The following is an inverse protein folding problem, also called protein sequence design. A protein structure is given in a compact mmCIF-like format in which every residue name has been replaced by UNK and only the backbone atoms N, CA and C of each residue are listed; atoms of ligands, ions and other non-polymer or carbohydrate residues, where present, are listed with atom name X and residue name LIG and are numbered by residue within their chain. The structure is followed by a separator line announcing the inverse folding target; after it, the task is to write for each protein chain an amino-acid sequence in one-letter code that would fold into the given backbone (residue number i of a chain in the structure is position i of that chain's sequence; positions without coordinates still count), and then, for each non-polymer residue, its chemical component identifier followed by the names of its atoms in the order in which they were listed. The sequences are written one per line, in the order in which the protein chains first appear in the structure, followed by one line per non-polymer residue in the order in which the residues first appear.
data_IF_899395698092
#
_entry.id   IF_899395698092
#
_cell.length_a   1.000
_cell.length_b   1.000
_cell.length_c   1.000
_cell.angle_alpha   90.00
_cell.angle_beta   90.00
_cell.angle_gamma   90.00
#
_symmetry.space_group_name_H-M   'P 1'
#
loop_
_entity.id
_entity.type
_entity.pdbx_description
1 polymer ?
#
# COMPACT_ATOMS: atom_id res chain seq x y z
N UNK A 1 25.03 4.97 -3.17
CA UNK A 1 23.97 5.25 -3.24
C UNK A 1 23.59 3.75 -3.28
N UNK A 2 22.76 3.26 -2.80
CA UNK A 2 22.46 1.51 -2.96
C UNK A 2 21.68 1.53 -3.50
N UNK A 3 21.79 0.31 -5.37
CA UNK A 3 20.23 0.32 -6.01
C UNK A 3 19.73 -1.10 -5.47
N UNK A 4 18.21 -1.23 -5.87
CA UNK A 4 17.70 -2.05 -5.57
C UNK A 4 18.29 -3.45 -6.37
N UNK A 5 18.37 -4.28 -5.81
CA UNK A 5 19.79 -5.77 -6.02
C UNK A 5 19.16 -6.58 -7.32
N UNK A 6 17.68 -6.65 -6.75
CA UNK A 6 16.85 -7.71 -7.67
C UNK A 6 15.29 -6.93 -8.03
N UNK A 7 15.03 -7.59 -9.07
CA UNK A 7 13.41 -7.25 -9.42
C UNK A 7 12.47 -7.63 -8.55
N UNK A 8 11.74 -6.73 -8.25
CA UNK A 8 10.10 -7.17 -7.07
C UNK A 8 9.35 -7.19 -8.12
N UNK A 9 8.21 -8.11 -8.79
CA UNK A 9 7.33 -7.60 -9.47
C UNK A 9 5.66 -7.89 -8.36
N UNK A 10 4.69 -6.93 -9.31
CA UNK A 10 3.40 -7.32 -8.77
C UNK A 10 3.32 -6.83 -7.24
N UNK A 11 4.02 -6.03 -6.92
CA UNK A 11 3.59 -5.43 -5.44
C UNK A 11 2.50 -4.37 -5.79
N UNK A 12 1.52 -4.67 -4.87
CA UNK A 12 0.10 -4.22 -4.88
C UNK A 12 0.13 -3.33 -3.77
N UNK A 13 -0.67 -2.69 -3.77
CA UNK A 13 -1.02 -1.55 -2.50
C UNK A 13 -2.51 -1.11 -2.48
N UNK A 14 -3.02 -1.48 -1.30
CA UNK A 14 -4.46 -1.19 -1.66
C UNK A 14 -5.07 -0.64 -0.46
N UNK A 15 -5.11 0.83 -0.51
CA UNK A 15 -5.82 1.91 0.91
C UNK A 15 -6.69 1.57 0.63
N UNK A 16 -7.06 1.50 2.56
CA UNK A 16 -8.36 1.93 2.88
C UNK A 16 -8.58 2.17 3.91
N UNK A 17 -8.55 3.66 4.18
CA UNK A 17 -9.00 4.17 5.79
C UNK A 17 -10.56 4.75 5.69
N UNK A 18 -11.16 4.26 6.58
CA UNK A 18 -12.39 4.54 7.38
C UNK A 18 -11.62 5.49 8.33
N UNK A 19 -12.65 7.21 7.82
CA UNK A 19 -12.71 8.08 8.82
C UNK A 19 -13.66 8.26 9.29
N UNK A 20 -14.54 7.10 9.18
CA UNK A 20 -16.19 7.61 10.61
C UNK A 20 -16.96 8.11 9.55
N UNK A 21 -18.38 7.92 9.22
CA UNK A 21 -19.16 8.42 8.26
C UNK A 21 -18.84 7.94 6.70
N UNK A 22 -19.48 8.49 5.79
CA UNK A 22 -19.58 8.45 4.76
C UNK A 22 -17.96 8.90 3.77
N UNK A 23 -16.99 8.75 4.48
CA UNK A 23 -15.95 9.50 3.97
C UNK A 23 -15.00 8.49 4.22
N UNK A 24 -14.21 8.00 3.17
CA UNK A 24 -13.25 6.90 3.26
C UNK A 24 -11.68 7.61 2.27
N UNK A 25 -10.88 6.91 2.76
CA UNK A 25 -9.44 7.02 1.42
C UNK A 25 -9.19 5.73 0.47
N UNK A 26 -9.48 6.09 -0.52
CA UNK A 26 -9.38 4.78 -1.38
C UNK A 26 -8.14 4.93 -2.31
N UNK A 27 -7.16 4.10 -2.24
CA UNK A 27 -6.43 3.87 -3.40
C UNK A 27 -5.98 2.72 -4.14
N UNK A 28 -5.42 1.92 -5.32
CA UNK A 28 -5.17 0.91 -5.90
C UNK A 28 -4.04 1.07 -6.45
N UNK A 29 -2.83 0.71 -6.37
CA UNK A 29 -1.78 0.95 -7.54
C UNK A 29 -1.36 -0.62 -7.44
N UNK A 30 -0.77 -1.13 -8.47
CA UNK A 30 0.44 -1.86 -8.71
C UNK A 30 1.57 -1.76 -9.28
N UNK A 31 2.78 -1.96 -8.76
CA UNK A 31 3.99 -1.40 -9.33
C UNK A 31 4.77 -3.00 -8.86
N UNK A 32 5.88 -2.14 -10.33
CA UNK A 32 6.94 -3.41 -10.93
C UNK A 32 8.25 -2.39 -10.13
N UNK A 33 9.08 -3.09 -9.22
CA UNK A 33 10.35 -2.29 -9.13
C UNK A 33 11.97 -3.16 -9.83
N UNK A 34 12.31 -2.90 -10.03
CA UNK A 34 13.52 -2.78 -11.06
C UNK A 34 14.86 -2.71 -10.60
N UNK A 35 15.72 -3.18 -10.54
CA UNK A 35 17.51 -3.15 -10.65
C UNK A 35 17.34 -1.17 -11.10
N UNK A 36 18.00 -0.56 -10.65
CA UNK A 36 17.92 0.84 -11.16
C UNK A 36 19.12 0.88 -12.49
N UNK A 37 18.64 2.42 -13.00
CA UNK A 37 18.87 2.11 -14.20
C UNK A 37 20.24 3.06 -14.82
N UNK A 38 21.30 3.72 -15.18
CA UNK A 38 21.95 4.47 -15.48
C UNK A 38 22.37 5.57 -14.68
N UNK A 39 20.81 5.55 -15.00
CA UNK A 39 20.26 7.66 -14.22
C UNK A 39 19.97 7.65 -13.06
N UNK A 40 20.02 6.51 -12.29
CA UNK A 40 19.15 6.25 -10.96
C UNK A 40 17.94 5.91 -11.14
N UNK A 41 17.11 6.40 -9.89
CA UNK A 41 15.41 6.30 -9.88
C UNK A 41 14.85 6.59 -11.44
N UNK A 42 13.93 5.52 -11.50
CA UNK A 42 13.21 6.30 -12.98
C UNK A 42 11.76 5.67 -12.42
N UNK A 43 10.69 6.75 -12.80
CA UNK A 43 9.60 6.33 -12.47
C UNK A 43 8.61 6.85 -13.60
N UNK A 44 8.10 5.57 -14.18
CA UNK A 44 7.23 5.02 -15.41
C UNK A 44 5.74 4.97 -15.26
N UNK A 45 4.53 5.26 -15.41
CA UNK A 45 3.04 4.77 -15.83
C UNK A 45 3.04 4.28 -16.80
N UNK A 46 2.64 2.79 -16.99
CA UNK A 46 1.82 2.10 -17.87
C UNK A 46 0.49 1.67 -17.35
N UNK A 47 0.14 2.27 -16.85
CA UNK A 47 -1.47 1.87 -15.93
C UNK A 47 -2.42 2.84 -16.97
N UNK A 48 -3.78 2.02 -17.55
CA UNK A 48 -4.36 2.54 -18.05
C UNK A 48 -5.17 4.15 -17.42
N UNK A 49 -5.69 4.73 -18.18
CA UNK A 49 -5.89 5.96 -17.60
C UNK A 49 -7.57 5.89 -16.36
N UNK A 50 -8.32 4.79 -16.94
CA UNK A 50 -9.44 5.01 -16.36
C UNK A 50 -9.58 3.93 -14.99
N UNK A 51 -8.34 3.54 -15.29
CA UNK A 51 -7.84 2.46 -13.67
C UNK A 51 -6.79 3.08 -12.84
N UNK A 52 -6.24 4.60 -13.13
CA UNK A 52 -5.38 5.49 -12.31
C UNK A 52 -5.37 6.57 -13.00
N UNK A 53 -6.11 7.36 -13.09
CA UNK A 53 -6.41 8.86 -13.39
C UNK A 53 -5.18 9.87 -13.23
N UNK A 54 -4.96 10.14 -14.18
CA UNK A 54 -3.65 11.23 -14.48
C UNK A 54 -3.52 12.12 -13.19
N UNK A 55 -4.17 12.64 -12.49
CA UNK A 55 -4.69 13.54 -11.50
C UNK A 55 -3.49 13.18 -10.14
N UNK A 56 -3.63 11.90 -10.21
CA UNK A 56 -3.43 10.87 -9.23
C UNK A 56 -1.61 10.47 -9.19
N UNK A 57 -1.49 10.50 -10.47
CA UNK A 57 0.09 10.25 -10.53
C UNK A 57 1.51 10.91 -9.70
N UNK A 58 1.09 12.20 -9.88
CA UNK A 58 2.10 13.17 -9.11
C UNK A 58 1.59 12.18 -7.59
N UNK A 59 0.87 12.09 -6.91
CA UNK A 59 0.73 11.62 -5.52
C UNK A 59 1.17 10.10 -5.26
N UNK A 60 1.67 9.43 -6.38
CA UNK A 60 1.92 7.94 -6.44
C UNK A 60 3.62 7.69 -6.92
N UNK A 61 4.03 8.66 -7.70
CA UNK A 61 5.24 9.08 -7.38
C UNK A 61 6.34 9.95 -6.54
N UNK A 62 5.11 10.60 -5.66
CA UNK A 62 5.89 11.18 -3.99
C UNK A 62 6.01 10.00 -3.03
N UNK A 63 4.35 9.20 -3.09
CA UNK A 63 4.55 8.22 -2.37
C UNK A 63 5.61 7.25 -2.59
N UNK A 64 5.92 6.68 -3.75
CA UNK A 64 6.93 5.54 -4.14
C UNK A 64 8.76 6.28 -3.63
N UNK A 65 8.84 7.45 -4.45
CA UNK A 65 10.44 8.13 -3.76
C UNK A 65 10.11 8.11 -2.01
N UNK A 66 9.20 8.30 -1.40
CA UNK A 66 8.85 8.37 0.25
C UNK A 66 9.25 7.34 0.41
N UNK A 67 8.91 5.75 0.31
CA UNK A 67 8.89 4.39 0.41
C UNK A 67 9.95 3.75 -0.03
N UNK A 68 10.69 4.25 -0.89
CA UNK A 68 12.46 4.23 -1.29
C UNK A 68 13.55 4.82 -0.22
N UNK A 69 12.76 5.67 -0.04
CA UNK A 69 14.11 6.23 1.09
C UNK A 69 15.38 6.01 1.02
N UNK A 70 15.53 7.03 -0.09
CA UNK A 70 16.88 6.79 -0.48
C UNK A 70 18.08 5.66 -1.50
N UNK A 71 16.90 4.54 -1.56
CA UNK A 71 17.34 3.82 -2.37
C UNK A 71 16.91 3.76 -3.82
N UNK A 72 17.59 3.77 -4.90
CA UNK A 72 17.47 3.91 -6.10
C UNK A 72 17.33 2.59 -6.93
N UNK A 73 15.79 2.33 -7.34
CA UNK A 73 14.82 1.63 -8.31
C UNK A 73 14.41 2.43 -9.69
N UNK A 74 14.32 1.68 -10.54
CA UNK A 74 13.28 1.62 -11.70
C UNK A 74 11.96 1.65 -11.71
N UNK A 75 10.48 2.42 -11.23
CA UNK A 75 9.69 1.81 -10.82
C UNK A 75 8.93 1.68 -11.95
N UNK A 76 7.74 0.52 -12.27
CA UNK A 76 7.29 0.76 -13.26
C UNK A 76 5.61 0.44 -12.55
N UNK A 77 4.46 1.32 -12.71
CA UNK A 77 3.16 1.49 -12.53
C UNK A 77 2.27 0.87 -13.28
N UNK A 78 1.62 -0.53 -13.05
CA UNK A 78 0.94 -1.47 -14.04
C UNK A 78 -0.23 -1.76 -13.69
N UNK A 79 -0.50 -1.13 -12.64
CA UNK A 79 -2.24 -1.33 -12.67
C UNK A 79 -2.62 0.12 -11.70
N UNK A 80 -3.49 -0.07 -11.68
CA UNK A 80 -4.22 1.05 -10.38
C UNK A 80 -5.94 0.62 -10.69
N UNK A 81 -6.50 1.57 -9.03
CA UNK A 81 -7.96 1.57 -9.36
C UNK A 81 -8.34 2.47 -8.55
N UNK A 82 -9.35 3.02 -8.68
CA UNK A 82 -9.65 4.52 -8.65
C UNK A 82 -11.28 3.88 -7.74
N UNK A 83 -11.91 4.85 -6.88
CA UNK A 83 -13.33 4.96 -6.10
C UNK A 83 -13.32 6.08 -5.87
N UNK A 84 -14.02 6.78 -6.82
CA UNK A 84 -14.35 8.27 -7.20
C UNK A 84 -15.15 8.76 -5.63
N UNK A 85 -15.66 8.57 -5.21
CA UNK A 85 -16.35 9.19 -3.99
C UNK A 85 -15.04 9.07 -2.73
N UNK A 86 -14.46 8.04 -2.78
CA UNK A 86 -12.99 8.62 -1.78
C UNK A 86 -11.55 8.25 -2.02
N UNK A 87 -12.00 8.61 -3.99
CA UNK A 87 -10.23 9.13 -4.54
C UNK A 87 -9.34 10.36 -3.85
N UNK A 88 -8.33 10.45 -3.54
CA UNK A 88 -7.49 11.62 -2.36
C UNK A 88 -5.98 11.12 -2.89
N UNK A 89 -5.14 12.41 -3.25
CA UNK A 89 -4.08 12.07 -3.37
C UNK A 89 -3.22 11.66 -1.89
N UNK A 90 -3.51 12.20 -0.75
CA UNK A 90 -3.18 11.43 0.18
C UNK A 90 -3.48 9.43 0.48
N UNK A 91 -4.54 9.03 -0.39
CA UNK A 91 -4.38 7.84 -0.26
C UNK A 91 -3.48 6.83 -1.55
N UNK A 92 -3.52 7.63 -2.71
CA UNK A 92 -2.64 7.05 -3.70
C UNK A 92 -0.78 7.60 -3.35
N UNK A 93 -0.86 8.12 -2.62
CA UNK A 93 0.74 8.68 -1.50
C UNK A 93 1.52 7.82 -1.03
N UNK A 94 0.36 7.64 0.24
CA UNK A 94 0.14 5.78 0.69
C UNK A 94 0.59 4.82 0.30
N UNK A 95 0.05 4.86 -1.13
CA UNK A 95 -0.39 3.45 -1.59
C UNK A 95 1.18 3.00 -2.31
N UNK A 96 1.58 4.30 -3.13
CA UNK A 96 3.18 4.54 -3.50
C UNK A 96 4.13 3.87 -2.71
N UNK A 97 3.98 4.52 -1.31
CA UNK A 97 5.14 4.27 -0.12
C UNK A 97 4.32 2.86 0.29
N UNK A 98 3.72 2.77 0.61
CA UNK A 98 3.41 1.10 1.18
C UNK A 98 4.12 -0.05 0.13
N UNK A 99 4.08 0.15 -1.32
CA UNK A 99 4.05 -0.74 -2.43
C UNK A 99 5.79 -0.48 -2.73
N UNK A 100 6.32 0.76 -2.56
CA UNK A 100 7.85 1.15 -2.45
C UNK A 100 8.77 0.48 -0.98
N UNK A 101 8.02 0.22 0.10
CA UNK A 101 8.67 -0.21 1.24
C UNK A 101 8.41 -2.15 1.23
N UNK A 102 7.04 -2.43 0.60
CA UNK A 102 7.19 -3.62 0.47
C UNK A 102 7.96 -4.72 -0.96
N UNK A 103 8.55 -3.15 -1.46
CA UNK A 103 9.90 -3.82 -2.55
C UNK A 103 10.69 -4.06 -1.91
N UNK A 104 11.16 -3.15 -0.58
CA UNK A 104 12.83 -3.13 -0.37
C UNK A 104 12.97 -4.48 0.32
N UNK A 105 11.79 -4.61 1.32
CA UNK A 105 11.75 -5.88 2.17
C UNK A 105 11.38 -7.25 1.29
N UNK A 106 11.27 -7.47 0.27
CA UNK A 106 11.15 -8.54 -0.81
C UNK A 106 11.96 -8.33 -0.97
N UNK A 107 13.36 -7.41 -1.48
CA UNK A 107 14.04 -7.64 -2.08
C UNK A 107 15.69 -7.56 -0.75
N UNK A 108 15.36 -7.93 0.13
CA UNK A 108 16.15 -8.46 1.76
C UNK A 108 16.74 -7.00 2.05
N UNK A 109 16.20 -5.75 1.53
CA UNK A 109 17.18 -4.45 1.76
C UNK A 109 16.65 -3.70 3.02
N UNK A 110 15.38 -4.62 3.74
CA UNK A 110 14.54 -4.60 5.14
C UNK A 110 14.42 -5.33 6.27
N UNK A 111 14.37 -5.06 7.07
CA UNK A 111 13.70 -6.50 8.05
C UNK A 111 12.44 -6.74 7.72
N UNK A 112 12.31 -8.41 7.62
CA UNK A 112 11.02 -9.17 7.38
C UNK A 112 9.95 -8.85 8.23
N UNK A 113 10.43 -8.12 9.58
CA UNK A 113 9.43 -7.72 10.31
C UNK A 113 8.47 -6.42 9.90
N UNK A 114 9.60 -5.95 9.48
CA UNK A 114 8.36 -4.33 8.58
C UNK A 114 7.32 -5.01 7.70
N UNK A 115 7.37 -6.10 6.97
CA UNK A 115 5.78 -6.12 6.39
C UNK A 115 5.18 -6.48 7.16
N UNK A 116 4.92 -6.98 8.82
CA UNK A 116 3.71 -6.72 9.86
C UNK A 116 3.49 -5.19 9.50
N UNK A 117 4.52 -4.45 9.46
CA UNK A 117 3.50 -3.21 9.49
C UNK A 117 2.98 -2.55 7.95
N UNK A 118 3.16 -2.93 7.22
CA UNK A 118 2.72 -3.08 5.68
C UNK A 118 1.14 -3.53 5.87
N UNK A 119 0.22 -2.66 6.39
CA UNK A 119 -1.29 -2.52 6.61
C UNK A 119 -1.90 -2.91 5.07
N UNK A 120 -1.03 -2.06 4.25
CA UNK A 120 -2.10 -1.93 2.68
C UNK A 120 -1.36 -2.94 1.59
N UNK A 121 -0.38 -3.57 1.75
CA UNK A 121 0.80 -3.74 0.86
C UNK A 121 0.79 -5.17 0.23
N UNK A 122 1.22 -5.68 -0.34
CA UNK A 122 1.05 -7.30 -0.38
C UNK A 122 2.07 -7.65 -2.22
N UNK A 123 2.56 -8.55 -2.20
CA UNK A 123 3.73 -9.51 -2.99
C UNK A 123 3.64 -10.87 -3.32
N UNK A 124 4.52 -11.02 -4.49
CA UNK A 124 4.30 -12.50 -5.00
C UNK A 124 5.09 -13.45 -3.13
N UNK A 125 4.15 -14.32 -2.49
CA UNK A 125 4.82 -14.91 -1.48
C UNK A 125 4.70 -14.46 -0.01
N UNK A 126 4.31 -13.29 0.06
CA UNK A 126 3.31 -12.14 0.99
C UNK A 126 2.04 -11.82 1.19
N UNK A 127 1.06 -12.34 0.96
CA UNK A 127 0.27 -11.81 1.59
C UNK A 127 -0.61 -10.36 2.40
N UNK A 128 -1.11 -9.26 2.27
CA UNK A 128 -1.59 -8.34 2.82
C UNK A 128 -1.59 -8.81 4.14
N UNK A 129 -1.82 -8.74 5.62
CA UNK A 129 -2.27 -8.55 7.03
C UNK A 129 -3.73 -8.69 7.09
N UNK A 130 -4.38 -9.70 6.72
CA UNK A 130 -5.99 -9.25 6.42
C UNK A 130 -6.47 -8.82 7.93
N UNK A 131 -7.96 -8.13 8.30
CA UNK A 131 -8.04 -7.34 9.62
C UNK A 131 -8.16 -8.45 10.87
N UNK A 132 -8.67 -9.56 10.21
CA UNK A 132 -8.87 -10.91 11.08
C UNK A 132 -8.00 -11.93 11.26
N UNK A 133 -6.64 -11.48 10.99
CA UNK A 133 -5.91 -12.40 11.06
C UNK A 133 -4.60 -11.42 12.04
N UNK A 134 -5.18 -10.12 12.36
CA UNK A 134 -4.63 -9.22 12.89
C UNK A 134 -4.46 -9.30 14.72
N UNK A 135 -3.85 -9.97 15.28
CA UNK A 135 -4.06 -10.05 17.05
C UNK A 135 -4.53 -8.68 17.64
N UNK A 136 -4.60 -7.30 17.23
CA UNK A 136 -5.10 -6.55 17.57
C UNK A 136 -6.42 -6.19 17.31
N UNK A 137 -6.69 -6.59 16.06
CA UNK A 137 -8.03 -6.05 15.77
C UNK A 137 -9.08 -7.47 16.46
N UNK A 138 -8.08 -8.64 16.53
CA UNK A 138 -8.90 -9.89 17.41
C UNK A 138 -9.34 -9.38 18.98
N UNK A 139 -8.05 -8.65 19.43
CA UNK A 139 -8.64 -8.21 20.48
C UNK A 139 -9.16 -6.89 20.39
N UNK A 140 -9.46 -5.96 19.85
CA UNK A 140 -10.37 -5.08 19.59
C UNK A 140 -11.95 -5.59 19.04
N UNK A 141 -12.02 -6.34 18.43
CA UNK A 141 -13.37 -7.36 18.27
C UNK A 141 -13.53 -7.94 19.56
N UNK A 142 -12.99 -8.67 20.19
CA UNK A 142 -13.64 -8.98 21.69
C UNK A 142 -14.06 -7.77 22.52
N UNK A 143 -12.80 -7.06 22.97
CA UNK A 143 -13.55 -6.09 23.45
C UNK A 143 -15.12 -5.13 23.01
N UNK A 144 -15.06 -5.38 21.69
CA UNK A 144 -16.74 -4.50 21.09
C UNK A 144 -17.55 -5.37 21.13
N UNK A 145 -17.00 -6.87 21.17
CA UNK A 145 -18.55 -7.84 21.37
C UNK A 145 -18.64 -7.84 23.13
N UNK A 146 -17.61 -7.54 23.75
CA UNK A 146 -17.70 -7.58 25.44
C UNK A 146 -18.68 -6.15 25.92
N UNK A 147 -17.99 -5.24 25.13
CA UNK A 147 -19.22 -3.50 25.24
C UNK A 147 -20.61 -3.96 25.00
N UNK A 148 -20.63 -4.54 23.42
CA UNK A 148 -21.99 -4.92 23.47
C UNK A 148 -22.61 -5.75 24.06
N UNK A 149 -22.28 -7.20 24.74
CA UNK A 149 -22.58 -7.82 25.41
C UNK A 149 -23.34 -7.05 26.76
N UNK A 150 -22.27 -6.27 27.42
CA UNK A 150 -22.67 -5.23 28.63
C UNK A 150 -23.48 -4.50 28.39
N UNK A 151 -23.80 -3.84 27.11
CA UNK A 151 -25.10 -2.60 26.90
C UNK A 151 -26.01 -3.60 26.49
N UNK A 152 -26.39 -4.56 26.82
CA UNK A 152 -27.70 -5.30 26.37
C UNK A 152 -28.41 -5.24 24.62
N UNK A 153 -27.13 -5.12 23.73
CA UNK A 153 -27.74 -3.94 22.43
C UNK A 153 -27.71 -5.99 21.54
N UNK A 154 -28.56 -6.74 22.01
CA UNK A 154 -29.17 -7.76 21.15
C UNK A 154 -30.53 -7.09 20.95
N UNK A 155 -30.73 -6.32 19.28
CA UNK A 155 -32.12 -6.48 18.73
C UNK A 155 -31.80 -7.13 17.09
N UNK A 156 -32.32 -7.62 16.69
CA UNK A 156 -32.85 -8.63 15.91
C UNK A 156 -32.03 -8.17 14.21
#
# INVERSE_FOLDING_TARGET
MTGLPVPVRGVSARVVMNKGGCGGHYAYVVVDFEPPGPAGTEILNLAREDRLPAEFLAAVRDGIELGLDGVEAAALITDGGVYWPDARDIGYRTAGAQAARGALVAAGLRPEEEADALRWASWPGRRRPWPGENPRAAALAEQVLESRRRSGAWTF
#
